data_IF_633884843060
#
_entry.id   IF_633884843060
#
_cell.length_a   1.000
_cell.length_b   1.000
_cell.length_c   1.000
_cell.angle_alpha   90.00
_cell.angle_beta   90.00
_cell.angle_gamma   90.00
#
_symmetry.space_group_name_H-M   'P 1'
#
loop_
_entity.id
_entity.type
_entity.pdbx_description
1 polymer ?
#
# COMPACT_ATOMS: atom_id res chain seq x y z
N UNK A 1 -34.49 -93.03 41.15
CA UNK A 1 -35.77 -91.85 40.62
C UNK A 1 -36.67 -92.40 39.96
N UNK A 2 -37.66 -93.32 39.52
CA UNK A 2 -38.23 -93.32 38.28
C UNK A 2 -39.61 -92.06 37.68
N UNK A 3 -39.14 -91.33 36.40
CA UNK A 3 -39.92 -90.68 36.23
C UNK A 3 -40.78 -90.91 35.24
N UNK A 4 -42.16 -91.32 35.40
CA UNK A 4 -42.93 -92.33 34.04
C UNK A 4 -43.66 -90.82 33.84
N UNK A 5 -43.67 -90.46 32.11
CA UNK A 5 -44.32 -89.76 31.76
C UNK A 5 -45.19 -90.89 30.86
N UNK A 6 -46.37 -90.26 31.21
CA UNK A 6 -47.91 -91.05 30.41
C UNK A 6 -48.34 -89.63 29.85
N UNK A 7 -48.63 -90.07 28.47
CA UNK A 7 -49.09 -88.94 27.67
C UNK A 7 -50.33 -89.90 26.34
N UNK A 8 -51.73 -89.55 27.69
CA UNK A 8 -52.94 -90.36 27.02
C UNK A 8 -53.59 -91.38 27.70
N UNK A 9 -54.51 -91.65 27.98
CA UNK A 9 -55.32 -92.81 28.50
C UNK A 9 -55.04 -94.42 27.99
N UNK A 10 -54.33 -94.48 26.72
CA UNK A 10 -54.19 -95.46 26.06
C UNK A 10 -52.83 -96.01 25.22
N UNK A 11 -51.61 -95.10 25.48
CA UNK A 11 -50.54 -95.15 25.09
C UNK A 11 -49.19 -95.85 26.09
N UNK A 12 -48.20 -96.67 25.33
CA UNK A 12 -46.87 -97.22 26.28
C UNK A 12 -46.64 -96.99 26.90
N UNK A 13 -46.38 -96.93 28.01
CA UNK A 13 -45.94 -96.31 29.08
C UNK A 13 -44.23 -96.44 28.83
N UNK A 14 -43.36 -95.44 28.34
CA UNK A 14 -41.96 -95.13 28.37
C UNK A 14 -41.46 -94.59 30.05
N UNK A 15 -40.79 -95.96 30.56
CA UNK A 15 -40.55 -95.80 32.10
C UNK A 15 -39.27 -95.22 31.75
N UNK A 16 -38.80 -93.77 32.19
CA UNK A 16 -37.46 -93.69 32.20
C UNK A 16 -36.66 -93.74 34.01
N UNK A 17 -35.86 -95.03 34.15
CA UNK A 17 -35.02 -95.02 35.30
C UNK A 17 -34.04 -94.17 35.10
N UNK A 18 -34.06 -93.33 35.94
CA UNK A 18 -33.08 -92.57 36.48
C UNK A 18 -31.83 -93.42 36.95
N UNK A 19 -31.64 -94.59 37.43
CA UNK A 19 -30.95 -95.52 37.83
C UNK A 19 -30.03 -96.17 36.99
N UNK A 20 -30.11 -96.46 35.64
CA UNK A 20 -29.29 -96.72 34.74
C UNK A 20 -27.96 -96.31 34.22
N UNK A 21 -26.87 -96.80 34.48
CA UNK A 21 -25.87 -96.05 33.80
C UNK A 21 -25.60 -95.63 32.09
N UNK A 22 -26.06 -96.52 31.34
CA UNK A 22 -26.30 -95.92 30.07
C UNK A 22 -27.50 -94.57 29.82
N UNK A 23 -28.42 -93.66 30.64
CA UNK A 23 -29.13 -93.06 30.13
C UNK A 23 -28.63 -91.85 30.64
N UNK A 24 -27.59 -91.73 31.87
CA UNK A 24 -26.36 -90.72 32.74
C UNK A 24 -25.52 -90.32 31.33
N UNK A 25 -24.96 -91.51 30.50
CA UNK A 25 -24.14 -91.74 29.45
C UNK A 25 -24.74 -90.95 28.48
N UNK A 26 -25.80 -91.15 28.15
CA UNK A 26 -26.96 -90.51 27.10
C UNK A 26 -26.91 -88.85 26.83
N UNK A 27 -27.05 -88.41 28.75
CA UNK A 27 -27.90 -87.58 29.29
C UNK A 27 -26.33 -86.25 29.16
N UNK A 28 -25.27 -86.89 29.42
CA UNK A 28 -23.96 -86.09 29.34
C UNK A 28 -23.53 -86.12 28.07
N UNK A 29 -23.76 -86.77 27.13
CA UNK A 29 -23.23 -86.64 25.43
C UNK A 29 -24.51 -85.81 24.94
N UNK A 30 -25.41 -85.61 25.30
CA UNK A 30 -26.44 -84.53 24.97
C UNK A 30 -26.32 -83.49 25.45
N UNK A 31 -25.71 -82.67 26.40
CA UNK A 31 -25.42 -81.40 26.95
C UNK A 31 -23.71 -81.13 26.85
N UNK A 32 -22.73 -82.19 26.75
CA UNK A 32 -22.34 -81.78 25.73
C UNK A 32 -22.06 -81.50 24.19
N UNK A 33 -22.66 -82.01 23.44
CA UNK A 33 -23.48 -82.05 22.62
C UNK A 33 -23.80 -80.10 22.32
N UNK A 34 -24.61 -79.48 22.91
CA UNK A 34 -25.16 -78.66 22.96
C UNK A 34 -24.31 -77.80 23.64
N UNK A 35 -23.16 -78.06 24.35
CA UNK A 35 -22.60 -76.99 24.21
C UNK A 35 -21.52 -76.84 23.69
N UNK A 36 -21.10 -77.82 22.87
CA UNK A 36 -19.95 -77.88 21.71
C UNK A 36 -20.91 -76.78 20.56
N UNK A 37 -22.23 -76.98 20.81
CA UNK A 37 -23.10 -76.56 19.07
C UNK A 37 -23.15 -74.43 19.57
N UNK A 38 -23.62 -74.76 20.72
CA UNK A 38 -23.22 -73.15 21.67
C UNK A 38 -21.71 -72.78 21.19
N UNK A 39 -20.35 -73.40 21.39
CA UNK A 39 -19.08 -72.77 21.00
C UNK A 39 -18.89 -72.61 19.91
N UNK A 40 -19.29 -73.35 19.05
CA UNK A 40 -19.45 -73.43 17.70
C UNK A 40 -20.20 -72.15 16.86
N UNK A 41 -21.19 -72.21 17.59
CA UNK A 41 -21.81 -70.72 16.81
C UNK A 41 -21.48 -69.58 17.32
N UNK A 42 -20.86 -69.66 18.68
CA UNK A 42 -20.43 -68.27 19.33
C UNK A 42 -18.92 -67.89 18.31
N UNK A 43 -18.36 -69.00 17.96
CA UNK A 43 -16.61 -69.10 17.23
C UNK A 43 -17.47 -68.39 15.78
N UNK A 44 -18.74 -68.95 15.22
CA UNK A 44 -18.81 -68.71 14.14
C UNK A 44 -19.53 -67.49 14.02
N UNK A 45 -20.25 -67.40 14.48
CA UNK A 45 -20.99 -65.56 14.42
C UNK A 45 -19.64 -64.40 14.80
N UNK A 46 -18.56 -65.10 15.53
CA UNK A 46 -17.32 -64.37 16.50
C UNK A 46 -16.39 -63.51 15.00
N UNK A 47 -16.14 -65.22 14.35
CA UNK A 47 -15.47 -64.91 13.16
C UNK A 47 -16.33 -64.08 12.11
N UNK A 48 -17.57 -63.89 11.90
CA UNK A 48 -17.70 -63.42 10.70
C UNK A 48 -18.25 -62.30 11.36
N UNK A 49 -18.78 -61.35 12.25
CA UNK A 49 -18.82 -60.29 12.83
C UNK A 49 -17.88 -59.55 13.31
N UNK A 50 -16.41 -60.34 14.21
CA UNK A 50 -15.63 -59.81 14.81
C UNK A 50 -14.32 -60.54 14.00
N UNK A 51 -14.60 -60.49 12.78
CA UNK A 51 -13.51 -61.43 12.07
C UNK A 51 -12.53 -60.59 11.61
N UNK A 52 -11.04 -60.84 11.89
CA UNK A 52 -10.12 -60.08 11.38
C UNK A 52 -9.68 -59.19 10.48
N UNK A 53 -10.85 -59.80 9.04
CA UNK A 53 -10.83 -58.80 7.74
C UNK A 53 -12.28 -57.56 7.80
N UNK A 54 -13.11 -57.96 8.67
CA UNK A 54 -13.92 -56.29 9.23
C UNK A 54 -12.67 -55.35 10.12
N UNK A 55 -11.82 -55.63 11.19
CA UNK A 55 -10.84 -55.01 11.70
C UNK A 55 -10.17 -54.15 10.50
N UNK A 56 -9.32 -55.28 9.98
CA UNK A 56 -8.52 -55.21 8.35
C UNK A 56 -9.23 -53.65 7.26
N UNK A 57 -10.62 -54.04 7.22
CA UNK A 57 -11.19 -52.80 6.35
C UNK A 57 -11.40 -51.43 7.28
N UNK A 58 -11.67 -51.68 8.40
CA UNK A 58 -11.37 -50.44 9.06
C UNK A 58 -10.55 -49.56 9.37
N UNK A 59 -9.28 -50.66 9.64
CA UNK A 59 -7.88 -50.02 9.73
C UNK A 59 -7.49 -49.60 8.79
N UNK A 60 -7.76 -49.96 7.02
CA UNK A 60 -7.15 -49.23 5.77
C UNK A 60 -8.10 -48.44 5.66
N UNK A 61 -9.59 -48.06 6.00
CA UNK A 61 -10.05 -47.49 5.56
C UNK A 61 -9.77 -46.15 6.36
N UNK A 62 -9.36 -46.35 7.98
CA UNK A 62 -8.70 -45.12 9.09
C UNK A 62 -7.55 -44.67 8.11
N UNK A 63 -6.37 -45.56 7.83
CA UNK A 63 -5.60 -44.99 6.92
C UNK A 63 -5.57 -44.34 5.76
N UNK A 64 -6.58 -44.76 5.08
CA UNK A 64 -7.42 -43.88 3.77
C UNK A 64 -7.17 -42.88 4.31
N UNK A 65 -8.13 -42.70 5.56
CA UNK A 65 -8.55 -41.38 5.62
C UNK A 65 -7.47 -40.02 6.32
N UNK A 66 -6.66 -40.43 7.04
CA UNK A 66 -5.65 -40.26 7.21
C UNK A 66 -4.45 -39.24 6.45
N UNK A 67 -4.16 -40.41 5.52
CA UNK A 67 -3.63 -39.89 4.13
C UNK A 67 -4.15 -38.97 3.44
N UNK A 68 -5.76 -39.00 3.32
CA UNK A 68 -6.40 -37.86 2.68
C UNK A 68 -6.07 -36.48 3.88
N UNK A 69 -6.01 -36.53 4.78
CA UNK A 69 -5.97 -35.41 5.37
C UNK A 69 -4.60 -34.77 5.27
N UNK A 70 -3.51 -36.02 5.66
CA UNK A 70 -2.26 -35.04 5.58
C UNK A 70 -1.87 -34.72 4.36
N UNK A 71 -2.73 -35.26 3.35
CA UNK A 71 -2.62 -34.34 1.33
C UNK A 71 -3.08 -33.49 1.36
N UNK A 72 -4.46 -32.93 2.38
CA UNK A 72 -4.76 -32.07 2.54
C UNK A 72 -3.98 -30.86 3.05
N UNK A 73 -3.70 -31.34 4.06
CA UNK A 73 -2.46 -30.51 4.94
C UNK A 73 -1.95 -29.89 4.31
N UNK A 74 -0.91 -30.95 3.44
CA UNK A 74 -0.21 -30.56 2.42
C UNK A 74 -0.29 -29.46 1.49
N UNK A 75 -1.48 -29.84 0.97
CA UNK A 75 -1.90 -28.92 0.33
C UNK A 75 -2.04 -27.15 0.52
N UNK A 76 -2.82 -26.99 1.36
CA UNK A 76 -2.86 -25.91 2.01
C UNK A 76 -1.77 -24.98 2.78
N UNK A 77 -0.86 -25.98 3.26
CA UNK A 77 0.56 -25.80 3.79
C UNK A 77 1.28 -24.89 2.20
N UNK A 78 1.00 -25.58 1.06
CA UNK A 78 1.98 -25.58 0.02
C UNK A 78 1.15 -24.03 -0.98
N UNK A 79 -0.15 -23.73 -0.69
CA UNK A 79 -1.23 -22.38 -0.59
C UNK A 79 -0.36 -21.19 -0.11
N UNK A 80 -0.50 -21.82 1.19
CA UNK A 80 0.08 -20.55 2.02
C UNK A 80 1.25 -19.96 1.64
N UNK A 81 2.34 -20.91 1.48
CA UNK A 81 3.71 -20.64 1.47
C UNK A 81 4.05 -19.85 -0.09
N UNK A 82 3.17 -20.35 -1.15
CA UNK A 82 2.90 -19.44 -2.15
C UNK A 82 2.36 -18.37 -1.92
N UNK A 83 1.36 -18.04 -1.53
CA UNK A 83 0.98 -16.77 -1.46
C UNK A 83 1.72 -15.65 -0.03
N UNK A 84 2.30 -16.17 0.79
CA UNK A 84 3.21 -15.15 1.56
C UNK A 84 4.71 -15.28 0.42
N UNK A 85 4.94 -15.66 -0.29
CA UNK A 85 6.03 -15.60 -1.57
C UNK A 85 5.40 -14.37 -2.28
N UNK A 86 4.27 -14.34 -2.89
CA UNK A 86 3.83 -13.62 -3.53
C UNK A 86 3.59 -12.17 -2.72
N UNK A 87 3.08 -12.05 -1.71
CA UNK A 87 2.92 -11.07 -0.78
C UNK A 87 4.58 -10.81 -0.51
N UNK A 88 5.58 -11.10 -0.51
CA UNK A 88 7.18 -10.71 -0.03
C UNK A 88 7.55 -9.89 -0.96
N UNK A 89 7.03 -10.44 -2.60
CA UNK A 89 7.86 -9.66 -3.91
C UNK A 89 6.49 -8.52 -3.99
N UNK A 90 5.31 -8.70 -3.72
CA UNK A 90 4.22 -7.17 -3.68
C UNK A 90 5.02 -6.57 -2.82
N UNK A 91 5.47 -6.75 -1.26
CA UNK A 91 5.93 -5.74 -0.47
C UNK A 91 7.23 -5.16 -0.66
N UNK A 92 8.29 -6.14 -1.43
CA UNK A 92 9.44 -5.86 -1.70
C UNK A 92 9.65 -4.94 -2.78
N UNK A 93 8.61 -5.04 -3.68
CA UNK A 93 8.22 -4.17 -4.90
C UNK A 93 7.18 -2.69 -4.26
N UNK A 94 6.64 -2.65 -2.97
CA UNK A 94 6.47 -1.23 -2.68
C UNK A 94 7.46 -0.84 -1.56
N UNK A 95 8.38 -1.45 -1.28
CA UNK A 95 9.96 -0.94 -0.31
C UNK A 95 10.66 -0.08 -1.39
N UNK A 96 11.33 -0.85 -2.63
CA UNK A 96 11.62 -0.57 -3.52
C UNK A 96 11.25 1.10 -4.00
N UNK A 97 9.87 1.34 -4.37
CA UNK A 97 9.02 2.40 -4.95
C UNK A 97 9.07 3.72 -3.85
N UNK A 98 8.94 3.36 -2.24
CA UNK A 98 9.04 3.73 -1.30
C UNK A 98 10.42 4.52 -1.03
N UNK A 99 11.54 3.69 -1.45
CA UNK A 99 12.48 4.29 -1.57
C UNK A 99 12.94 5.23 -2.57
N UNK A 100 12.61 5.05 -3.71
CA UNK A 100 12.49 6.14 -4.82
C UNK A 100 11.77 7.52 -4.44
N UNK A 101 10.60 7.42 -4.42
CA UNK A 101 9.64 8.48 -3.20
C UNK A 101 10.67 9.17 -2.35
N UNK A 102 11.47 8.86 -1.38
CA UNK A 102 12.11 9.36 -0.44
C UNK A 102 13.31 9.99 -1.17
N UNK A 103 13.92 9.41 -2.20
CA UNK A 103 15.13 9.89 -3.41
C UNK A 103 14.70 11.18 -3.75
N UNK A 104 13.45 11.11 -4.28
CA UNK A 104 12.63 12.10 -5.01
C UNK A 104 12.45 13.38 -3.96
N UNK A 105 11.63 13.17 -2.87
CA UNK A 105 11.43 14.13 -1.64
C UNK A 105 12.72 15.13 -1.44
N UNK A 106 13.74 14.25 -1.25
CA UNK A 106 15.37 14.72 -0.76
C UNK A 106 15.63 15.87 -1.96
N UNK A 107 15.94 15.00 -3.27
CA UNK A 107 16.21 15.84 -4.07
C UNK A 107 15.20 17.40 -4.23
N UNK A 108 14.03 17.19 -4.32
CA UNK A 108 13.21 18.20 -4.18
C UNK A 108 13.55 19.35 -3.07
N UNK A 109 13.66 18.74 -2.02
CA UNK A 109 13.97 19.47 -0.92
C UNK A 109 15.03 20.31 -0.68
N UNK A 110 16.30 19.47 -1.38
CA UNK A 110 17.58 20.65 -1.86
C UNK A 110 17.49 21.27 -3.02
N UNK A 111 16.68 21.28 -4.30
CA UNK A 111 16.72 22.21 -5.49
C UNK A 111 15.62 23.42 -4.98
N UNK A 112 14.59 23.12 -4.09
CA UNK A 112 13.74 24.46 -3.31
C UNK A 112 15.23 25.10 -1.91
N UNK A 113 16.03 24.54 -1.63
CA UNK A 113 17.10 25.41 -0.50
C UNK A 113 16.70 24.86 0.38
N UNK A 114 15.70 23.78 1.28
CA UNK A 114 15.27 23.95 2.18
C UNK A 114 15.52 22.91 3.12
N UNK A 115 17.28 22.35 3.50
CA UNK A 115 17.94 21.58 3.80
C UNK A 115 18.27 21.42 5.34
N UNK A 116 17.28 22.56 5.95
CA UNK A 116 17.55 22.82 7.75
C UNK A 116 17.48 21.82 8.63
N UNK A 117 17.04 20.62 7.90
CA UNK A 117 16.88 19.16 8.67
C UNK A 117 14.69 19.23 8.93
N UNK A 118 14.07 20.42 8.11
CA UNK A 118 12.82 20.01 8.97
C UNK A 118 12.16 18.77 7.73
N UNK A 119 12.91 18.58 6.63
CA UNK A 119 12.28 17.34 6.05
C UNK A 119 13.25 16.20 5.96
N UNK A 120 13.15 15.13 6.85
CA UNK A 120 14.22 14.16 6.98
C UNK A 120 13.12 12.57 6.17
N UNK A 121 13.45 12.38 4.89
CA UNK A 121 13.12 11.18 3.81
C UNK A 121 13.68 10.21 4.24
N UNK A 122 15.07 9.98 4.89
CA UNK A 122 15.89 8.85 5.29
C UNK A 122 15.83 8.22 7.05
N UNK A 123 15.25 8.81 7.92
CA UNK A 123 14.96 8.13 8.89
C UNK A 123 14.23 7.29 9.02
N UNK A 124 14.47 6.20 9.53
CA UNK A 124 13.49 4.96 9.83
C UNK A 124 12.99 5.44 11.20
N UNK A 125 11.42 5.70 11.54
CA UNK A 125 10.93 5.61 12.80
C UNK A 125 11.41 5.83 14.01
N UNK A 126 12.17 6.50 14.81
CA UNK A 126 12.61 5.69 16.56
C UNK A 126 11.35 4.97 16.72
N UNK A 127 12.09 3.90 17.06
CA UNK A 127 10.81 2.52 18.17
C UNK A 127 12.01 2.17 18.82
N UNK A 128 11.19 2.94 20.04
CA UNK A 128 11.11 2.06 21.15
C UNK A 128 11.19 0.88 21.55
N UNK A 129 11.60 0.15 21.85
CA UNK A 129 11.61 -1.35 22.10
C UNK A 129 12.75 -2.24 22.51
N UNK A 130 13.14 -3.30 22.84
CA UNK A 130 13.74 -4.16 22.80
C UNK A 130 14.05 -4.37 21.81
N UNK A 131 15.14 -4.40 20.85
CA UNK A 131 15.63 -5.39 19.33
C UNK A 131 16.09 -6.45 20.10
N UNK A 132 15.02 -7.68 19.34
CA UNK A 132 15.38 -9.19 19.59
C UNK A 132 16.52 -9.68 18.17
N UNK A 133 17.50 -9.79 18.32
CA UNK A 133 18.40 -10.22 17.09
C UNK A 133 18.06 -12.10 16.84
N UNK A 134 16.79 -12.01 16.15
CA UNK A 134 16.63 -13.27 15.82
C UNK A 134 16.47 -13.64 14.95
N UNK A 135 17.92 -14.12 14.12
CA UNK A 135 18.05 -14.58 12.54
C UNK A 135 17.11 -16.07 12.52
N UNK A 136 16.31 -16.21 11.05
CA UNK A 136 15.86 -17.12 10.53
C UNK A 136 14.73 -18.22 11.38
N UNK A 137 13.91 -17.72 12.04
CA UNK A 137 12.58 -18.43 12.13
C UNK A 137 11.61 -18.20 11.75
N UNK A 138 10.33 -18.44 10.76
CA UNK A 138 8.87 -18.61 10.87
C UNK A 138 8.38 -17.50 10.99
N UNK A 139 8.42 -16.05 11.04
CA UNK A 139 7.87 -14.61 11.09
C UNK A 139 6.78 -15.16 12.06
N UNK A 140 5.92 -15.20 13.31
CA UNK A 140 4.80 -15.20 13.74
C UNK A 140 4.20 -14.39 12.88
N UNK A 141 2.85 -14.90 13.17
CA UNK A 141 1.85 -14.23 12.56
C UNK A 141 1.07 -12.60 12.79
N UNK A 142 1.63 -12.59 14.50
CA UNK A 142 1.63 -11.76 15.00
C UNK A 142 2.81 -10.62 14.52
N UNK A 143 3.84 -11.00 14.48
CA UNK A 143 5.09 -10.18 14.30
C UNK A 143 4.65 -9.14 12.94
N UNK A 144 4.78 -9.69 11.64
CA UNK A 144 4.19 -9.32 10.21
C UNK A 144 3.04 -8.66 10.33
N UNK A 145 2.17 -9.03 10.85
CA UNK A 145 0.96 -7.61 11.54
C UNK A 145 1.66 -6.10 11.73
N UNK A 146 1.90 -6.35 12.94
CA UNK A 146 3.24 -4.99 13.25
C UNK A 146 3.86 -4.43 12.53
N UNK A 147 5.07 -5.39 11.74
CA UNK A 147 5.78 -4.78 10.45
C UNK A 147 4.95 -4.17 9.31
N UNK A 148 3.82 -4.88 9.52
CA UNK A 148 2.41 -4.16 7.75
C UNK A 148 2.10 -2.49 8.64
N UNK A 149 1.52 -2.85 9.65
CA UNK A 149 1.74 -1.29 10.84
C UNK A 149 2.54 -0.35 10.77
N UNK A 150 3.70 -0.90 11.10
CA UNK A 150 4.67 -0.18 10.98
C UNK A 150 4.66 0.89 9.68
N UNK A 151 4.99 -0.47 8.70
CA UNK A 151 5.05 0.34 7.26
C UNK A 151 3.78 1.15 6.70
N UNK A 152 2.92 0.82 7.06
CA UNK A 152 1.25 1.77 7.09
C UNK A 152 1.45 3.10 7.69
N UNK A 153 1.84 3.28 8.54
CA UNK A 153 2.39 4.45 9.48
C UNK A 153 3.31 5.11 8.65
N UNK A 154 4.50 4.97 8.42
CA UNK A 154 5.67 5.08 7.82
C UNK A 154 5.37 5.85 5.74
N UNK A 155 4.59 5.08 5.58
CA UNK A 155 3.76 5.70 4.30
C UNK A 155 3.47 6.99 4.27
N UNK A 156 2.26 6.93 5.46
CA UNK A 156 1.34 7.79 5.65
C UNK A 156 2.03 9.15 5.96
N UNK A 157 2.83 9.44 7.16
CA UNK A 157 3.84 10.54 7.25
C UNK A 157 4.84 10.56 5.90
N UNK A 158 4.83 9.94 5.39
CA UNK A 158 5.95 10.34 4.33
C UNK A 158 4.63 10.75 2.79
N UNK A 159 3.93 10.87 3.22
CA UNK A 159 2.99 11.30 2.19
C UNK A 159 2.17 13.15 2.63
N UNK A 160 2.68 13.05 3.98
CA UNK A 160 2.06 14.06 4.53
C UNK A 160 3.22 15.36 4.38
N UNK A 161 4.35 14.83 4.46
CA UNK A 161 6.12 15.54 4.34
C UNK A 161 6.04 16.38 3.10
N UNK A 162 5.29 15.35 1.46
CA UNK A 162 5.10 15.15 0.27
C UNK A 162 4.49 16.35 0.08
N UNK A 163 3.06 16.50 0.45
CA UNK A 163 2.05 17.33 0.58
C UNK A 163 2.47 18.59 0.77
N UNK A 164 3.59 18.77 2.31
CA UNK A 164 4.01 20.21 2.52
C UNK A 164 5.08 20.27 1.37
N UNK A 165 5.89 20.00 1.21
CA UNK A 165 6.75 19.72 0.14
C UNK A 165 6.39 20.50 -1.03
N UNK A 166 5.47 19.68 -1.32
CA UNK A 166 4.41 20.56 -2.72
C UNK A 166 4.30 21.84 -2.45
N UNK A 167 3.32 21.77 -1.69
CA UNK A 167 2.97 23.63 -1.08
C UNK A 167 4.00 24.91 -1.37
N UNK A 168 4.84 24.12 -0.66
CA UNK A 168 6.25 25.18 -0.37
C UNK A 168 6.61 25.70 -1.64
N UNK A 169 6.85 24.77 -2.61
CA UNK A 169 7.76 24.83 -3.89
C UNK A 169 6.77 25.56 -4.59
N UNK A 170 5.18 25.22 -4.62
CA UNK A 170 3.92 26.20 -5.81
C UNK A 170 4.33 27.36 -4.62
N UNK A 171 4.33 27.87 -3.78
CA UNK A 171 4.53 29.51 -2.81
C UNK A 171 5.77 29.96 -3.56
N UNK A 172 6.39 29.18 -3.17
CA UNK A 172 8.00 29.72 -3.97
C UNK A 172 7.96 30.10 -5.07
N UNK A 173 7.36 29.45 -6.28
CA UNK A 173 7.06 29.40 -7.72
C UNK A 173 6.47 30.83 -7.94
N UNK A 174 5.53 30.66 -7.19
CA UNK A 174 4.48 31.76 -7.73
C UNK A 174 4.98 33.50 -6.68
N UNK A 175 5.68 33.34 -5.77
CA UNK A 175 6.50 34.48 -5.20
C UNK A 175 7.97 34.67 -6.24
N UNK A 176 8.88 33.55 -6.81
CA UNK A 176 9.55 34.29 -7.46
C UNK A 176 8.85 34.59 -9.10
N UNK A 177 7.82 33.63 -9.61
CA UNK A 177 7.20 34.31 -11.07
C UNK A 177 6.87 35.73 -10.73
N UNK A 178 6.46 36.21 -9.31
CA UNK A 178 5.81 37.84 -9.01
C UNK A 178 6.99 38.92 -9.30
N UNK A 179 8.36 38.17 -8.84
CA UNK A 179 9.69 39.07 -8.72
C UNK A 179 10.46 39.72 -10.25
N UNK A 180 9.92 41.12 -10.29
CA UNK A 180 10.60 41.41 -11.04
C UNK A 180 12.00 41.06 -11.39
N UNK A 181 12.63 40.67 -12.72
CA UNK A 181 13.38 40.15 -13.08
C UNK A 181 14.17 39.60 -14.65
N UNK A 182 15.23 39.78 -15.24
CA UNK A 182 15.68 39.96 -16.22
C UNK A 182 15.58 41.20 -17.50
N UNK A 183 15.49 41.45 -18.55
CA UNK A 183 15.48 42.25 -19.49
C UNK A 183 14.16 42.06 -20.16
N UNK A 184 13.43 43.79 -20.44
CA UNK A 184 11.86 43.66 -21.13
C UNK A 184 12.19 43.99 -22.50
N UNK A 185 13.12 43.92 -23.15
CA UNK A 185 13.51 43.72 -24.47
C UNK A 185 14.15 42.28 -25.12
N UNK A 186 13.67 41.83 -26.14
CA UNK A 186 14.31 40.53 -26.90
C UNK A 186 15.95 40.68 -27.35
N UNK A 187 16.48 41.59 -27.84
CA UNK A 187 17.40 41.98 -28.35
C UNK A 187 17.56 44.17 -28.24
N UNK A 188 18.28 44.32 -27.24
CA UNK A 188 19.10 46.04 -27.10
C UNK A 188 19.90 45.67 -26.09
N UNK A 189 20.51 47.23 -25.62
CA UNK A 189 21.35 47.30 -24.62
C UNK A 189 20.92 48.30 -23.81
N UNK A 190 21.03 48.68 -22.75
CA UNK A 190 21.10 49.68 -21.69
C UNK A 190 21.57 51.32 -22.52
N UNK A 191 20.65 52.04 -23.01
CA UNK A 191 21.22 53.26 -23.20
C UNK A 191 21.01 54.02 -22.22
N UNK A 192 20.55 54.21 -21.35
CA UNK A 192 20.29 55.16 -19.89
C UNK A 192 20.39 53.70 -18.80
N UNK A 193 21.43 54.90 -17.97
CA UNK A 193 20.73 53.78 -16.64
C UNK A 193 19.76 54.82 -15.36
N UNK A 194 19.07 53.90 -14.54
CA UNK A 194 19.11 54.65 -13.36
C UNK A 194 19.57 55.36 -12.29
N UNK A 195 19.33 56.86 -12.19
CA UNK A 195 20.27 57.60 -11.41
C UNK A 195 20.31 58.96 -11.97
N UNK A 196 21.07 59.88 -11.45
CA UNK A 196 21.51 61.33 -12.08
C UNK A 196 22.00 61.43 -12.73
N UNK A 197 21.69 61.86 -13.84
CA UNK A 197 22.78 62.32 -15.08
C UNK A 197 23.06 64.04 -15.51
N UNK A 198 24.27 64.27 -16.78
CA UNK A 198 23.35 65.78 -16.68
C UNK A 198 22.69 65.61 -17.95
N UNK A 199 21.84 66.54 -17.86
CA UNK A 199 20.84 66.80 -19.38
C UNK A 199 21.62 67.46 -20.33
N UNK A 200 21.73 66.76 -21.71
CA UNK A 200 22.75 66.41 -23.06
C UNK A 200 22.11 68.40 -23.37
N UNK A 201 21.05 68.87 -23.28
CA UNK A 201 20.62 70.05 -23.52
C UNK A 201 21.17 71.18 -23.17
N UNK A 202 20.90 70.66 -21.30
CA UNK A 202 21.07 71.95 -20.59
C UNK A 202 22.16 72.36 -20.09
N UNK A 203 22.80 70.88 -19.60
CA UNK A 203 24.08 70.91 -18.42
C UNK A 203 23.35 70.25 -16.90
N UNK A 204 22.31 70.57 -17.00
CA UNK A 204 21.34 70.38 -15.13
C UNK A 204 21.16 68.99 -15.06
N UNK A 205 21.60 69.40 -13.69
CA UNK A 205 21.26 67.13 -13.50
C UNK A 205 20.25 66.93 -13.06
N UNK A 206 19.87 66.15 -13.78
CA UNK A 206 18.44 65.44 -14.12
C UNK A 206 18.42 64.09 -13.17
N UNK A 207 17.51 63.47 -12.68
CA UNK A 207 17.20 62.26 -11.79
C UNK A 207 16.49 61.28 -13.12
N UNK A 208 17.42 60.37 -13.43
CA UNK A 208 16.48 59.24 -14.63
C UNK A 208 16.13 57.94 -13.21
N UNK A 209 14.66 58.39 -13.26
CA UNK A 209 13.68 57.34 -12.51
C UNK A 209 13.18 55.63 -13.10
N UNK A 210 14.38 55.58 -13.98
CA UNK A 210 14.08 54.20 -15.18
C UNK A 210 15.75 53.87 -15.63
N UNK A 211 15.20 53.09 -16.54
CA UNK A 211 16.67 52.20 -17.49
C UNK A 211 15.82 52.19 -18.38
N UNK A 212 16.48 53.10 -19.91
CA UNK A 212 16.21 52.82 -20.86
C UNK A 212 16.80 51.86 -21.70
N UNK A 213 15.96 51.41 -22.59
CA UNK A 213 16.67 50.26 -23.26
C UNK A 213 16.29 50.57 -25.01
N UNK A 214 17.73 50.71 -25.91
CA UNK A 214 17.75 50.73 -26.75
C UNK A 214 16.87 49.58 -27.90
N UNK A 215 15.98 49.96 -28.62
CA UNK A 215 14.77 49.19 -29.87
C UNK A 215 14.35 50.59 -30.80
N UNK A 216 13.93 49.88 -31.71
CA UNK A 216 13.13 49.99 -32.53
C UNK A 216 12.00 50.47 -32.72
N UNK A 217 11.29 51.49 -33.42
CA UNK A 217 9.86 51.70 -33.41
C UNK A 217 9.06 50.24 -33.80
N UNK A 218 8.01 49.55 -32.86
CA UNK A 218 7.38 48.56 -32.68
C UNK A 218 8.11 47.12 -32.51
N UNK A 219 9.29 47.39 -31.86
CA UNK A 219 9.48 46.49 -30.79
C UNK A 219 8.96 46.19 -29.82
N UNK A 220 8.84 44.34 -29.56
CA UNK A 220 7.91 44.05 -29.10
C UNK A 220 8.74 43.78 -27.08
N UNK A 221 7.61 44.70 -26.53
CA UNK A 221 7.88 45.07 -25.25
C UNK A 221 7.53 43.79 -24.14
N UNK A 222 7.85 43.28 -23.48
CA UNK A 222 8.08 41.98 -22.45
C UNK A 222 7.87 42.12 -21.10
N UNK A 223 6.93 41.67 -20.26
CA UNK A 223 6.80 41.45 -18.72
C UNK A 223 8.33 41.00 -18.07
N UNK A 224 8.42 41.29 -17.68
CA UNK A 224 9.66 40.82 -16.43
C UNK A 224 9.11 40.25 -15.29
N UNK A 225 8.02 40.16 -14.70
CA UNK A 225 7.60 39.30 -14.14
C UNK A 225 5.72 39.06 -14.37
N UNK A 226 5.91 38.36 -13.71
CA UNK A 226 4.05 37.64 -14.10
C UNK A 226 2.98 38.94 -12.80
N UNK A 227 1.59 39.22 -12.71
CA UNK A 227 0.76 39.88 -12.04
C UNK A 227 -0.40 40.37 -12.93
N UNK A 228 -0.68 41.94 -12.68
CA UNK A 228 -1.87 42.09 -13.30
C UNK A 228 -1.68 43.69 -13.64
N UNK A 229 -2.22 43.93 -14.89
CA UNK A 229 -2.38 45.22 -14.91
C UNK A 229 -2.68 46.10 -14.32
N UNK A 230 -2.38 46.88 -13.97
CA UNK A 230 -3.01 48.33 -12.95
C UNK A 230 -2.77 49.25 -13.58
N UNK A 231 -2.65 49.65 -14.63
CA UNK A 231 -2.50 50.71 -15.87
C UNK A 231 -2.35 50.74 -16.71
N UNK A 232 -3.19 50.96 -17.92
CA UNK A 232 -2.85 50.83 -19.26
C UNK A 232 -3.75 52.27 -19.47
N UNK A 233 -2.65 53.05 -20.41
CA UNK A 233 -3.02 54.44 -21.07
C UNK A 233 -1.96 55.11 -21.05
N UNK A 234 -2.27 56.56 -21.17
CA UNK A 234 -1.33 57.78 -21.30
C UNK A 234 -1.07 58.58 -20.47
N UNK A 235 0.39 58.89 -19.90
CA UNK A 235 0.89 59.36 -18.73
C UNK A 235 1.31 60.54 -19.49
N UNK A 236 1.20 61.90 -18.76
CA UNK A 236 2.08 63.32 -18.99
C UNK A 236 3.95 62.94 -18.80
N UNK A 237 4.53 62.91 -19.67
CA UNK A 237 5.99 62.52 -19.72
C UNK A 237 6.52 61.00 -19.97
N UNK A 238 5.45 60.06 -19.87
CA UNK A 238 5.73 59.26 -20.18
C UNK A 238 5.16 57.70 -21.98
N UNK A 239 4.25 59.10 -22.77
CA UNK A 239 3.56 58.36 -23.37
C UNK A 239 2.79 57.26 -22.85
N UNK A 240 2.25 56.58 -24.15
CA UNK A 240 1.63 55.16 -23.65
C UNK A 240 2.53 54.60 -22.44
N UNK A 241 1.82 53.81 -21.50
CA UNK A 241 1.83 53.14 -20.21
C UNK A 241 1.56 52.10 -19.92
N UNK A 242 1.69 51.26 -19.88
CA UNK A 242 1.09 50.06 -19.20
C UNK A 242 2.09 49.69 -17.57
N UNK A 243 1.26 49.36 -16.00
CA UNK A 243 2.06 49.29 -15.23
C UNK A 243 1.42 48.12 -15.04
N UNK A 244 2.63 47.04 -14.47
CA UNK A 244 1.77 45.63 -13.89
C UNK A 244 2.39 45.91 -12.41
N UNK A 245 0.85 45.15 -11.71
CA UNK A 245 1.43 45.03 -10.14
C UNK A 245 1.61 43.47 -10.10
N UNK A 246 2.87 43.54 -8.97
CA UNK A 246 2.97 41.74 -9.46
C UNK A 246 2.82 41.01 -8.19
N UNK A 247 2.27 42.19 -7.07
CA UNK A 247 1.79 41.54 -5.99
C UNK A 247 3.08 41.76 -4.87
N UNK A 248 2.94 41.68 -3.53
CA UNK A 248 4.59 41.96 -2.12
C UNK A 248 4.94 43.29 -2.24
N UNK A 249 4.26 44.44 -3.30
CA UNK A 249 5.10 45.94 -3.34
C UNK A 249 5.66 46.35 -4.35
N UNK A 250 5.56 45.55 -5.27
CA UNK A 250 6.10 45.24 -6.97
C UNK A 250 5.11 45.90 -7.82
N UNK A 251 5.94 46.70 -8.76
CA UNK A 251 5.21 47.40 -9.45
C UNK A 251 6.44 47.48 -10.80
N UNK A 252 5.69 47.18 -12.06
CA UNK A 252 6.66 47.58 -13.01
C UNK A 252 5.84 48.66 -14.19
N UNK A 253 6.94 49.53 -14.54
CA UNK A 253 6.21 50.54 -15.94
C UNK A 253 6.88 50.63 -16.95
N UNK A 254 6.39 50.22 -17.84
CA UNK A 254 6.73 50.28 -18.99
C UNK A 254 6.31 51.38 -19.98
N UNK A 255 6.95 52.37 -20.65
CA UNK A 255 6.92 53.81 -21.18
C UNK A 255 7.21 53.85 -22.32
N UNK A 256 6.88 55.02 -23.17
CA UNK A 256 7.17 55.25 -24.47
C UNK A 256 6.60 54.37 -25.36
N UNK A 257 5.67 53.55 -25.35
CA UNK A 257 5.35 52.77 -25.97
C UNK A 257 4.39 53.17 -27.25
N UNK A 258 4.71 52.79 -28.38
CA UNK A 258 4.19 52.58 -29.81
C UNK A 258 2.73 52.13 -29.61
N UNK A 259 2.08 51.53 -28.61
CA UNK A 259 0.91 50.60 -28.71
C UNK A 259 0.68 50.12 -27.34
N UNK A 260 -0.53 50.21 -26.83
CA UNK A 260 -0.55 48.92 -26.04
C UNK A 260 -1.66 47.87 -25.82
N UNK A 261 -0.75 46.48 -25.97
CA UNK A 261 -1.56 45.39 -26.12
C UNK A 261 -2.86 44.99 -25.10
N UNK A 262 -2.78 45.30 -23.76
CA UNK A 262 -3.07 44.81 -22.65
C UNK A 262 -4.37 45.94 -21.91
N UNK A 263 -5.49 46.00 -21.16
CA UNK A 263 -6.02 46.25 -20.64
C UNK A 263 -6.10 46.29 -18.82
N UNK A 264 -6.58 47.22 -17.92
CA UNK A 264 -6.19 47.35 -16.68
C UNK A 264 -7.02 45.80 -16.49
N UNK A 265 -6.22 45.01 -15.27
CA UNK A 265 -6.91 43.56 -15.03
C UNK A 265 -6.77 42.43 -15.20
N UNK A 266 -6.18 42.89 -16.72
CA UNK A 266 -5.55 41.35 -17.54
C UNK A 266 -4.60 40.72 -16.41
N UNK A 267 -4.23 39.63 -16.92
CA UNK A 267 -3.38 38.82 -16.41
C UNK A 267 -2.26 38.35 -16.92
N UNK A 268 -1.05 38.61 -16.74
CA UNK A 268 0.31 38.55 -17.68
C UNK A 268 1.17 37.73 -17.00
N UNK A 269 1.69 37.00 -17.23
CA UNK A 269 3.53 35.82 -17.08
C UNK A 269 4.47 36.86 -17.30
N UNK A 270 5.25 35.92 -16.73
CA UNK A 270 6.98 36.24 -17.16
C UNK A 270 7.22 36.58 -18.98
N UNK A 271 7.71 37.42 -19.24
CA UNK A 271 8.13 37.16 -20.88
C UNK A 271 6.73 37.49 -21.76
N UNK A 272 5.34 37.72 -21.45
CA UNK A 272 4.29 38.32 -21.85
C UNK A 272 4.75 39.33 -23.15
N UNK A 273 4.23 39.78 -24.36
CA UNK A 273 4.48 40.29 -25.04
C UNK A 273 3.04 41.65 -24.31
N UNK A 274 3.40 43.49 -24.00
CA UNK A 274 2.39 43.93 -23.33
C UNK A 274 2.13 45.18 -24.09
N UNK A 275 2.86 45.45 -25.08
CA UNK A 275 3.09 46.55 -26.12
C UNK A 275 3.78 46.80 -26.98
#
# INVERSE_FOLDING_TARGET
MNIIIVSKPFASTRILRLGDRRQHWLAIAAVALMLTGVLALGTFIGARFVGPDHLRSQLLGARSQLDQQKSEVDRLNGMVTRDMGALAVKLGRIQAESTRINALGERLAKLGKLDDGEFDFSSEPGLGGPVQDSIAESVPPDQFSAELFRLQRQLAQQTQQLTLLERLLEDRSIDQSMMPSGIPVHTGYVSSRFGYRHDPINGSREFHSGIDFNGKLGDDVLAVAGGVVSFSGQKSGYGNVVEIDHGNGYVTRYAHNSRLLLQVGDPVRPGDVIA
#
